data_IF_018215676153
#
_entry.id   IF_018215676153
#
_cell.length_a   1.000
_cell.length_b   1.000
_cell.length_c   1.000
_cell.angle_alpha   90.00
_cell.angle_beta   90.00
_cell.angle_gamma   90.00
#
_symmetry.space_group_name_H-M   'P 1'
#
loop_
_entity.id
_entity.type
_entity.pdbx_description
1 polymer ?
#
# COMPACT_ATOMS: atom_id res chain seq x y z
N UNK A 1 10.69 -15.07 -7.00
CA UNK A 1 9.43 -13.94 -7.27
C UNK A 1 9.63 -13.34 -5.74
N UNK A 2 11.05 -12.46 -5.50
CA UNK A 2 11.12 -11.91 -4.30
C UNK A 2 10.70 -10.60 -3.89
N UNK A 3 9.72 -10.66 -2.95
CA UNK A 3 8.91 -9.88 -2.37
C UNK A 3 9.39 -8.05 -2.25
N UNK A 4 9.30 -7.01 -3.29
CA UNK A 4 9.77 -5.98 -3.21
C UNK A 4 8.90 -5.57 -1.84
N UNK A 5 7.88 -5.35 -1.21
CA UNK A 5 7.84 -4.94 -0.09
C UNK A 5 6.74 -6.05 0.86
N UNK A 6 6.71 -4.97 1.96
CA UNK A 6 5.94 -5.87 2.90
C UNK A 6 4.41 -5.24 3.45
N UNK A 7 3.46 -5.71 3.49
CA UNK A 7 1.91 -4.88 4.01
C UNK A 7 2.07 -6.04 5.03
N UNK A 8 1.27 -4.63 6.47
CA UNK A 8 0.94 -5.05 7.81
C UNK A 8 0.22 -4.48 7.40
N UNK A 9 -1.22 -5.36 7.97
CA UNK A 9 -2.55 -4.52 7.97
C UNK A 9 -3.38 -5.13 9.05
N UNK A 10 -4.63 -4.80 9.74
CA UNK A 10 -5.73 -5.82 10.20
C UNK A 10 -6.58 -6.38 9.46
N UNK A 11 -7.50 -7.45 10.00
CA UNK A 11 -8.37 -7.62 9.27
C UNK A 11 -9.50 -7.22 8.43
N UNK A 12 -9.74 -5.65 9.14
CA UNK A 12 -10.72 -4.69 9.05
C UNK A 12 -10.00 -4.07 6.91
N UNK A 13 -8.54 -4.71 6.86
CA UNK A 13 -8.38 -4.73 5.13
C UNK A 13 -8.35 -6.05 4.58
N UNK A 14 -7.85 -7.13 5.23
CA UNK A 14 -7.86 -8.36 4.51
C UNK A 14 -9.29 -9.10 4.40
N UNK A 15 -10.09 -8.69 5.04
CA UNK A 15 -11.80 -9.34 4.87
C UNK A 15 -12.56 -8.55 3.78
N UNK A 16 -11.57 -7.39 3.31
CA UNK A 16 -12.76 -6.88 1.92
C UNK A 16 -11.67 -6.59 0.78
N UNK A 17 -9.72 -6.74 1.15
CA UNK A 17 -9.58 -6.73 -0.09
C UNK A 17 -8.28 -7.85 -0.21
N UNK A 18 -8.65 -8.32 -1.86
CA UNK A 18 -7.68 -9.77 -1.53
C UNK A 18 -6.42 -9.36 -2.03
N UNK A 19 -5.52 -9.97 -1.52
CA UNK A 19 -3.82 -10.28 -2.03
C UNK A 19 -3.29 -9.97 -3.07
N UNK A 20 -4.29 -10.09 -4.17
CA UNK A 20 -3.99 -9.35 -5.80
C UNK A 20 -4.23 -8.22 -5.97
N UNK A 21 -5.13 -7.73 -5.44
CA UNK A 21 -5.74 -6.11 -5.10
C UNK A 21 -4.59 -5.24 -4.46
N UNK A 22 -4.17 -5.93 -3.29
CA UNK A 22 -3.43 -5.07 -2.37
C UNK A 22 -1.72 -5.20 -3.10
N UNK A 23 -1.82 -6.30 -3.79
CA UNK A 23 -0.02 -6.83 -4.06
C UNK A 23 -0.11 -5.72 -5.79
N UNK A 24 -0.89 -5.52 -6.82
CA UNK A 24 -1.16 -4.70 -7.72
C UNK A 24 -1.22 -3.31 -7.53
N UNK A 25 -1.74 -2.76 -6.62
CA UNK A 25 -2.10 -1.36 -5.78
C UNK A 25 -0.55 -0.89 -5.12
N UNK A 26 0.16 -1.64 -4.31
CA UNK A 26 1.00 -1.31 -3.76
C UNK A 26 2.41 -1.17 -4.90
N UNK A 27 2.44 -2.91 -5.89
CA UNK A 27 3.36 -2.54 -6.60
C UNK A 27 3.19 -0.98 -7.62
N UNK A 28 2.01 -0.59 -8.13
CA UNK A 28 1.67 0.75 -8.92
C UNK A 28 1.88 2.02 -8.13
N UNK A 29 2.14 2.35 -6.86
CA UNK A 29 2.64 3.15 -5.81
C UNK A 29 4.17 3.03 -6.02
N UNK A 30 4.60 2.02 -5.88
CA UNK A 30 5.87 1.79 -5.70
C UNK A 30 6.95 1.90 -7.12
N UNK A 31 6.35 1.42 -7.66
CA UNK A 31 7.28 0.71 -9.04
C UNK A 31 7.02 1.70 -10.57
N UNK A 32 5.48 1.94 -10.38
CA UNK A 32 4.88 3.03 -11.52
C UNK A 32 4.98 3.81 -11.30
N UNK A 33 5.70 5.60 -12.35
CA UNK A 33 5.64 6.58 -12.09
C UNK A 33 4.24 7.57 -12.30
N UNK A 34 3.98 7.78 -11.22
CA UNK A 34 2.58 8.38 -10.57
C UNK A 34 3.29 9.89 -11.02
N UNK A 35 2.53 10.73 -12.06
CA UNK A 35 2.60 12.04 -12.04
C UNK A 35 2.95 12.75 -10.68
N UNK A 36 3.75 12.74 -10.58
CA UNK A 36 4.36 14.00 -9.35
C UNK A 36 2.86 15.26 -8.58
N UNK A 37 2.11 14.53 -8.82
CA UNK A 37 1.22 15.84 -8.49
C UNK A 37 1.04 16.34 -6.79
N UNK A 38 2.29 16.83 -6.60
CA UNK A 38 1.57 17.85 -5.39
C UNK A 38 2.18 17.71 -3.70
N UNK A 39 2.07 16.45 -3.55
CA UNK A 39 2.66 15.87 -2.18
C UNK A 39 4.19 15.40 -1.70
N UNK A 40 5.10 15.42 -0.81
CA UNK A 40 6.40 15.16 -0.69
C UNK A 40 5.95 13.68 -0.28
N UNK A 41 4.85 13.29 -0.44
CA UNK A 41 4.61 11.49 0.82
C UNK A 41 5.55 10.85 -0.30
N UNK A 42 5.88 9.79 0.75
CA UNK A 42 6.67 8.53 0.17
C UNK A 42 5.55 7.81 -0.68
N UNK A 43 6.03 7.39 -1.45
CA UNK A 43 5.23 5.79 -2.55
C UNK A 43 4.09 4.65 -1.56
N UNK A 44 4.93 4.46 -0.54
CA UNK A 44 4.62 3.53 0.63
C UNK A 44 3.53 4.26 1.37
N UNK A 45 3.65 5.65 1.91
CA UNK A 45 2.57 6.52 2.42
C UNK A 45 1.69 6.46 1.86
N UNK A 46 1.55 6.63 0.12
CA UNK A 46 0.46 6.52 -0.95
C UNK A 46 -0.10 5.42 -0.88
N UNK A 47 0.73 4.13 -0.89
CA UNK A 47 0.25 3.04 -0.96
C UNK A 47 -0.69 2.46 0.10
N UNK A 48 -0.26 3.20 1.39
CA UNK A 48 -1.04 2.79 2.65
C UNK A 48 -2.38 3.30 3.16
N UNK A 49 -2.43 4.69 1.94
CA UNK A 49 -3.25 5.26 2.08
C UNK A 49 -4.88 5.06 0.87
N UNK A 50 -4.16 4.49 0.07
CA UNK A 50 -5.06 4.29 -1.01
C UNK A 50 -5.48 3.19 -0.55
N UNK A 51 -4.99 2.18 0.18
CA UNK A 51 -5.18 0.07 0.49
C UNK A 51 -6.51 1.04 1.77
N UNK A 52 -6.35 1.31 2.84
CA UNK A 52 -6.93 1.99 3.33
C UNK A 52 -8.14 2.94 3.05
N UNK A 53 -8.47 3.34 2.02
CA UNK A 53 -9.33 4.08 1.22
C UNK A 53 -10.60 3.03 0.46
N UNK A 54 -9.37 1.91 -0.17
CA UNK A 54 -9.94 0.92 -1.21
C UNK A 54 -11.06 0.06 -0.07
N UNK A 55 -10.20 -0.06 0.82
CA UNK A 55 -11.40 -1.11 2.06
C UNK A 55 -12.74 -0.24 2.63
N UNK A 56 -12.38 0.98 3.19
CA UNK A 56 -13.59 1.93 3.28
C UNK A 56 -14.52 2.14 1.94
N UNK A 57 -13.93 2.46 0.90
CA UNK A 57 -15.34 2.01 -0.09
C UNK A 57 -15.42 0.34 -0.53
N UNK A 58 -15.19 -0.33 -0.28
CA UNK A 58 -15.51 -1.81 -0.38
C UNK A 58 -16.58 -2.25 1.31
N UNK A 59 -16.76 -0.96 1.86
CA UNK A 59 -17.47 -1.34 3.04
C UNK A 59 -16.93 -1.86 4.32
N UNK A 60 -15.71 -1.85 4.61
CA UNK A 60 -15.42 -2.57 5.78
C UNK A 60 -16.04 -1.81 6.93
N UNK A 61 -16.05 -2.25 8.34
CA UNK A 61 -17.08 -2.22 9.56
C UNK A 61 -15.84 -2.04 10.68
N UNK A 62 -14.49 -2.70 10.03
CA UNK A 62 -13.83 -2.93 11.38
C UNK A 62 -12.73 -1.48 11.42
N UNK A 63 -11.78 -1.28 12.44
CA UNK A 63 -10.86 -0.47 12.21
C UNK A 63 -9.78 -0.81 11.10
N UNK A 64 -9.23 0.08 10.51
CA UNK A 64 -8.34 -0.20 9.32
C UNK A 64 -6.85 0.47 9.69
N UNK A 65 -5.89 -0.19 9.78
CA UNK A 65 -4.80 0.06 10.07
C UNK A 65 -3.41 -0.22 9.26
N UNK A 66 -2.91 0.21 8.62
CA UNK A 66 -2.26 -0.62 7.06
C UNK A 66 -0.64 0.60 7.41
N UNK A 67 0.79 -0.75 7.18
CA UNK A 67 1.97 -0.39 6.66
C UNK A 67 2.22 -0.93 5.67
N UNK A 68 3.00 -0.39 5.21
CA UNK A 68 3.73 -0.64 3.79
C UNK A 68 5.31 -0.43 3.85
N UNK A 69 5.89 -1.46 3.88
CA UNK A 69 7.41 -1.22 4.28
C UNK A 69 7.95 -1.63 2.81
N UNK A 70 8.85 -0.71 2.26
CA UNK A 70 9.39 -0.86 0.74
C UNK A 70 10.78 -1.46 0.94
N UNK A 71 10.88 -2.64 0.66
CA UNK A 71 12.13 -3.69 1.18
C UNK A 71 13.26 -2.85 -0.58
N UNK A 72 12.92 -2.46 -1.26
CA UNK A 72 13.91 -1.97 -2.12
C UNK A 72 15.16 -0.89 -1.20
N UNK A 73 16.38 -1.74 -1.13
CA UNK A 73 17.70 -0.81 -0.95
C UNK A 73 17.82 0.12 -0.65
N UNK A 74 17.25 0.98 -0.35
CA UNK A 74 18.26 2.68 -0.91
C UNK A 74 19.63 2.07 0.01
N UNK A 75 20.53 2.06 -1.52
CA UNK A 75 21.96 2.33 -0.46
C UNK A 75 22.02 3.29 -0.01
N UNK A 76 22.39 3.13 1.04
CA UNK A 76 22.96 4.45 2.23
C UNK A 76 24.39 4.84 0.95
N UNK A 77 24.51 5.84 0.39
CA UNK A 77 25.63 6.37 0.19
C UNK A 77 26.22 7.25 0.82
#
# INVERSE_FOLDING_TARGET
MIDGFIVLACEGLWNVVSDDDTYQLVKRCLYDKFPAGGTRESSSTKAAVILAELAIARGSKENINVIVIDLRSSTVS
#
